data_IF_151718558709
#
_entry.id   IF_151718558709
#
_cell.length_a   1.000
_cell.length_b   1.000
_cell.length_c   1.000
_cell.angle_alpha   90.00
_cell.angle_beta   90.00
_cell.angle_gamma   90.00
#
_symmetry.space_group_name_H-M   'P 1'
#
loop_
_entity.id
_entity.type
_entity.pdbx_description
1 polymer ?
#
# COMPACT_ATOMS: atom_id res chain seq x y z
N UNK A 1 19.13 25.20 -6.79
CA UNK A 1 18.24 25.73 -6.10
C UNK A 1 19.51 26.68 -4.91
N UNK A 2 18.58 28.14 -4.40
CA UNK A 2 20.01 28.90 -4.01
C UNK A 2 19.49 28.68 -3.24
N UNK A 3 20.27 29.12 -1.87
CA UNK A 3 20.35 28.54 -0.56
C UNK A 3 19.31 29.32 0.65
N UNK A 4 18.61 29.80 -0.23
CA UNK A 4 17.20 30.69 0.36
C UNK A 4 15.77 29.85 -0.15
N UNK A 5 15.93 28.49 -0.79
CA UNK A 5 15.38 27.42 -0.86
C UNK A 5 15.59 26.57 0.45
N UNK A 6 16.81 26.36 1.18
CA UNK A 6 17.06 25.14 2.13
C UNK A 6 16.94 26.08 3.43
N UNK A 7 16.30 27.25 3.43
CA UNK A 7 16.63 28.28 4.35
C UNK A 7 14.77 28.27 4.81
N UNK A 8 14.11 28.21 3.74
CA UNK A 8 12.94 28.04 3.53
C UNK A 8 12.31 26.22 4.25
N UNK A 9 12.73 25.43 3.49
CA UNK A 9 12.72 24.30 3.86
C UNK A 9 13.00 24.02 5.33
N UNK A 10 14.49 24.20 6.17
CA UNK A 10 14.62 24.43 7.29
C UNK A 10 13.45 25.11 8.32
N UNK A 11 12.92 26.17 7.68
CA UNK A 11 11.94 26.96 8.13
C UNK A 11 10.51 26.14 7.84
N UNK A 12 10.09 25.97 7.02
CA UNK A 12 8.80 24.67 7.17
C UNK A 12 9.22 23.31 8.06
N UNK A 13 10.32 22.49 8.40
CA UNK A 13 10.45 21.72 9.24
C UNK A 13 10.38 22.42 10.87
N UNK A 14 10.63 23.70 10.89
CA UNK A 14 10.65 23.99 12.12
C UNK A 14 9.37 24.30 11.95
N UNK A 15 8.28 24.86 11.58
CA UNK A 15 6.98 24.91 11.62
C UNK A 15 6.08 24.06 11.99
N UNK A 16 6.88 22.43 11.19
CA UNK A 16 6.35 21.08 11.75
C UNK A 16 6.63 20.68 13.13
N UNK A 17 7.54 21.22 13.46
CA UNK A 17 8.17 20.90 14.85
C UNK A 17 7.70 21.31 15.87
N UNK A 18 6.71 22.14 15.73
CA UNK A 18 6.66 23.35 16.63
C UNK A 18 4.53 22.71 17.06
N UNK A 19 4.26 22.26 16.01
CA UNK A 19 2.45 22.49 15.68
C UNK A 19 2.35 23.23 15.56
N UNK A 20 2.70 24.46 14.64
CA UNK A 20 1.41 25.90 14.89
C UNK A 20 0.73 25.77 14.15
N UNK A 21 -0.09 26.55 14.00
CA UNK A 21 -1.60 27.20 13.58
C UNK A 21 -1.57 26.34 11.76
N UNK A 22 -0.45 26.30 11.19
CA UNK A 22 0.02 26.39 9.68
C UNK A 22 0.55 24.95 8.99
N UNK A 23 0.38 24.12 10.21
CA UNK A 23 1.17 22.90 9.93
C UNK A 23 0.96 22.04 8.77
N UNK A 24 -0.45 21.96 8.23
CA UNK A 24 -0.67 21.79 7.28
C UNK A 24 -0.52 22.66 5.79
N UNK A 25 -0.32 23.54 6.01
CA UNK A 25 0.25 24.36 4.89
C UNK A 25 1.77 23.75 4.55
N UNK A 26 2.83 23.56 6.18
CA UNK A 26 3.97 23.47 5.83
C UNK A 26 4.00 22.35 5.26
N UNK A 27 3.57 21.31 5.26
CA UNK A 27 3.45 20.14 4.55
C UNK A 27 3.26 20.29 3.88
N UNK A 28 2.33 21.22 2.95
CA UNK A 28 1.45 21.10 1.17
C UNK A 28 3.25 21.96 0.69
N UNK A 29 3.60 23.39 1.64
CA UNK A 29 4.80 23.18 0.55
C UNK A 29 6.18 22.14 0.56
N UNK A 30 6.18 21.10 1.79
CA UNK A 30 7.00 20.33 1.66
C UNK A 30 6.89 19.56 0.29
N UNK A 31 5.91 19.12 0.75
CA UNK A 31 4.67 18.20 -0.46
C UNK A 31 5.74 18.86 -2.20
N UNK A 32 5.34 20.23 -1.75
CA UNK A 32 5.80 21.11 -3.36
C UNK A 32 7.19 20.65 -3.53
N UNK A 33 8.00 20.69 -2.65
CA UNK A 33 9.73 21.50 -2.46
C UNK A 33 9.90 19.48 -2.72
N UNK A 34 9.26 18.49 -1.94
CA UNK A 34 9.77 17.18 -2.63
C UNK A 34 10.06 16.60 -3.85
N UNK A 35 8.84 17.79 -4.69
CA UNK A 35 8.37 17.42 -6.19
C UNK A 35 9.42 18.38 -6.95
N UNK A 36 10.24 18.66 -6.64
CA UNK A 36 11.51 19.90 -7.59
C UNK A 36 12.42 19.11 -8.49
N UNK A 37 12.16 19.05 -9.62
CA UNK A 37 12.65 18.21 -10.40
C UNK A 37 14.27 18.00 -10.61
N UNK A 38 15.05 17.48 -11.36
CA UNK A 38 16.24 17.10 -10.86
C UNK A 38 16.94 18.12 -11.45
N UNK A 39 16.38 18.62 -13.16
CA UNK A 39 17.24 19.99 -13.37
C UNK A 39 16.64 21.41 -12.90
N UNK A 40 16.38 21.45 -11.45
CA UNK A 40 16.41 22.59 -10.27
C UNK A 40 18.18 22.49 -10.08
N UNK A 41 18.63 21.56 -9.71
CA UNK A 41 19.62 21.76 -8.65
C UNK A 41 21.10 21.76 -9.71
N UNK A 42 22.25 22.24 -9.62
CA UNK A 42 22.81 23.00 -10.61
C UNK A 42 24.38 21.55 -10.39
N UNK A 43 24.19 21.23 -9.16
CA UNK A 43 25.53 20.20 -8.60
C UNK A 43 24.46 19.00 -8.41
N UNK A 44 24.95 17.61 -8.65
CA UNK A 44 24.47 16.51 -7.77
C UNK A 44 24.64 16.53 -6.15
N UNK A 45 25.99 17.11 -5.50
CA UNK A 45 26.10 17.27 -4.14
C UNK A 45 24.61 18.00 -3.50
N UNK A 46 24.53 19.24 -4.15
CA UNK A 46 23.32 20.22 -3.39
C UNK A 46 22.07 18.94 -3.38
N UNK A 47 21.75 18.55 -4.72
CA UNK A 47 20.68 17.61 -4.60
C UNK A 47 20.62 16.85 -3.22
N UNK A 48 21.46 15.64 -3.21
CA UNK A 48 21.98 14.70 -2.21
C UNK A 48 21.65 15.30 -0.60
N UNK A 49 22.35 16.64 -0.54
CA UNK A 49 22.22 17.36 0.53
C UNK A 49 20.83 17.53 0.73
N UNK A 50 19.83 18.12 -0.18
CA UNK A 50 18.72 18.29 -0.06
C UNK A 50 17.77 17.38 0.32
N UNK A 51 17.64 16.03 -0.50
CA UNK A 51 16.82 14.56 -0.17
C UNK A 51 17.69 14.43 1.74
N UNK A 52 18.54 14.60 1.63
CA UNK A 52 19.17 13.95 2.73
C UNK A 52 18.57 14.70 3.92
N UNK A 53 18.25 15.64 3.89
CA UNK A 53 17.39 17.20 5.01
C UNK A 53 15.87 16.56 5.04
N UNK A 54 15.51 16.27 3.56
CA UNK A 54 14.01 15.96 3.57
C UNK A 54 13.53 14.39 3.97
N UNK A 55 14.75 14.09 4.43
CA UNK A 55 14.66 12.22 5.12
C UNK A 55 14.36 12.78 6.07
N UNK A 56 15.45 13.56 6.85
CA UNK A 56 15.69 13.66 7.96
C UNK A 56 14.39 14.54 8.77
N UNK A 57 13.86 15.20 8.02
CA UNK A 57 12.80 16.07 8.33
C UNK A 57 11.54 14.74 8.87
N UNK A 58 11.19 14.21 7.58
CA UNK A 58 9.97 12.86 7.74
C UNK A 58 10.28 11.48 8.58
N UNK A 59 11.57 11.63 8.78
CA UNK A 59 12.01 10.65 10.10
C UNK A 59 11.39 11.39 11.08
N UNK A 60 11.76 12.50 11.32
CA UNK A 60 11.63 13.37 12.92
C UNK A 60 9.68 13.19 12.98
N UNK A 61 9.23 13.52 11.97
CA UNK A 61 7.72 13.50 12.22
C UNK A 61 7.26 11.86 12.15
N UNK A 62 7.83 11.10 12.27
CA UNK A 62 7.40 9.39 12.53
C UNK A 62 7.94 9.02 13.42
N UNK A 63 8.97 9.27 13.46
CA UNK A 63 9.45 9.59 15.18
C UNK A 63 8.76 10.06 16.53
N UNK A 64 7.84 10.79 16.12
CA UNK A 64 7.75 11.62 16.85
C UNK A 64 5.85 11.80 16.96
N UNK A 65 5.48 11.19 15.93
CA UNK A 65 3.84 11.29 15.30
C UNK A 65 3.53 12.82 15.38
N UNK A 66 4.42 13.71 15.40
CA UNK A 66 3.92 14.79 15.39
C UNK A 66 2.87 15.58 14.38
N UNK A 67 1.93 16.25 14.77
CA UNK A 67 0.73 16.60 13.76
C UNK A 67 0.17 15.60 13.43
N UNK A 68 0.17 14.42 13.50
CA UNK A 68 -0.51 13.13 12.46
C UNK A 68 -1.65 12.63 12.93
N UNK A 69 -2.28 13.31 14.08
CA UNK A 69 -3.67 13.20 15.07
C UNK A 69 -4.42 13.80 14.07
N UNK A 70 -4.05 15.15 13.31
CA UNK A 70 -5.13 15.49 12.10
C UNK A 70 -4.89 14.79 11.05
N UNK A 71 -6.54 14.37 10.72
CA UNK A 71 -6.67 14.12 9.16
C UNK A 71 -6.23 14.75 8.27
N UNK A 72 -6.38 16.08 8.02
CA UNK A 72 -5.35 16.60 7.25
C UNK A 72 -4.10 16.63 6.59
N UNK A 73 -3.50 16.90 7.86
CA UNK A 73 -2.01 16.89 8.18
C UNK A 73 -1.49 15.48 7.84
N UNK A 74 -2.48 14.21 7.85
CA UNK A 74 -1.97 12.92 7.91
C UNK A 74 -2.14 12.32 6.15
N UNK A 75 -2.95 12.98 5.96
CA UNK A 75 -3.27 12.80 4.38
C UNK A 75 -1.98 13.35 3.63
N UNK A 76 -1.79 14.61 3.89
CA UNK A 76 -1.03 15.38 3.12
C UNK A 76 0.83 14.86 3.58
N UNK A 77 0.68 13.97 4.89
CA UNK A 77 2.31 13.31 5.20
C UNK A 77 2.17 12.14 4.44
N UNK A 78 0.98 11.22 4.10
CA UNK A 78 1.29 10.49 3.00
C UNK A 78 1.22 10.44 1.43
N UNK A 79 0.93 12.09 1.00
CA UNK A 79 1.18 12.45 -0.01
C UNK A 79 2.82 12.60 -0.17
N UNK A 80 3.39 13.21 0.93
CA UNK A 80 4.74 14.02 1.00
C UNK A 80 5.51 12.27 0.88
N UNK A 81 5.54 11.56 1.53
CA UNK A 81 6.20 10.17 1.41
C UNK A 81 5.43 9.80 0.26
N UNK A 82 4.49 9.85 -0.35
CA UNK A 82 4.44 8.94 -1.49
C UNK A 82 5.12 10.12 -3.03
N UNK A 83 5.62 11.37 -3.01
CA UNK A 83 6.50 11.89 -3.75
C UNK A 83 8.17 11.77 -4.22
N UNK A 84 8.53 11.13 -2.61
CA UNK A 84 9.95 10.45 -3.11
C UNK A 84 10.45 9.73 -3.66
N UNK A 85 9.70 8.36 -4.15
CA UNK A 85 10.39 7.60 -5.52
C UNK A 85 9.96 7.95 -6.49
N UNK A 86 8.93 9.00 -6.73
CA UNK A 86 8.77 10.10 -8.05
C UNK A 86 9.54 10.54 -8.30
N UNK A 87 10.18 11.31 -8.00
CA UNK A 87 11.29 12.77 -7.92
C UNK A 87 12.90 11.95 -7.78
N UNK A 88 13.28 10.98 -6.87
CA UNK A 88 14.44 10.56 -6.21
C UNK A 88 14.72 8.84 -6.70
N UNK A 89 15.95 8.99 -7.41
CA UNK A 89 16.38 6.82 -7.56
C UNK A 89 16.32 6.33 -6.61
N UNK A 90 16.00 4.82 -6.10
CA UNK A 90 16.19 4.04 -4.96
C UNK A 90 17.80 4.27 -4.54
N UNK A 91 18.29 4.21 -5.91
CA UNK A 91 20.06 4.70 -5.43
C UNK A 91 19.98 5.67 -4.35
N UNK A 92 19.70 6.93 -5.29
CA UNK A 92 19.72 8.19 -4.62
C UNK A 92 19.26 7.79 -2.78
N UNK A 93 18.39 7.41 -2.39
CA UNK A 93 18.07 6.81 -1.26
C UNK A 93 18.60 5.89 -0.22
N UNK A 94 19.75 5.11 -0.96
CA UNK A 94 20.23 4.34 -0.37
C UNK A 94 22.04 4.99 0.01
N UNK A 95 22.04 6.23 -0.17
CA UNK A 95 23.14 6.31 -0.26
C UNK A 95 22.87 7.36 0.84
N UNK A 96 21.92 7.74 1.68
CA UNK A 96 21.07 8.39 2.91
C UNK A 96 21.75 7.75 3.65
N UNK A 97 22.67 7.85 5.15
CA UNK A 97 23.05 7.31 5.95
C UNK A 97 22.38 6.68 7.07
N UNK A 98 21.57 6.89 6.73
CA UNK A 98 19.90 7.01 8.46
C UNK A 98 18.79 6.00 6.91
N UNK A 99 18.99 5.49 5.99
CA UNK A 99 18.02 4.89 4.71
C UNK A 99 17.71 4.02 5.77
N UNK A 100 17.92 3.07 6.27
CA UNK A 100 17.53 1.72 6.93
C UNK A 100 16.34 2.21 8.16
N UNK A 101 16.71 3.30 9.14
CA UNK A 101 16.31 3.62 10.02
C UNK A 101 14.56 4.21 9.45
N UNK A 102 15.20 5.17 8.83
CA UNK A 102 13.57 5.83 7.72
C UNK A 102 12.78 5.03 7.16
N UNK A 103 13.42 3.64 6.44
CA UNK A 103 12.86 3.35 5.40
C UNK A 103 11.61 2.09 6.48
N UNK A 104 12.14 2.01 7.83
CA UNK A 104 11.79 1.14 8.64
C UNK A 104 10.59 1.79 9.86
N UNK A 105 10.76 2.93 9.81
CA UNK A 105 9.72 3.95 10.37
C UNK A 105 8.28 4.30 9.23
N UNK A 106 8.76 4.43 8.01
CA UNK A 106 7.66 4.36 7.33
C UNK A 106 6.86 2.88 7.16
N UNK A 107 7.67 1.98 7.12
CA UNK A 107 6.85 0.61 7.22
C UNK A 107 6.22 0.35 8.48
N UNK A 108 6.21 0.82 9.80
CA UNK A 108 5.54 0.83 10.78
C UNK A 108 4.55 1.56 10.27
N UNK A 109 4.58 3.16 10.24
CA UNK A 109 3.94 3.67 9.73
C UNK A 109 2.78 3.27 8.72
N UNK A 110 3.04 2.71 7.86
CA UNK A 110 2.03 1.88 6.77
C UNK A 110 1.29 1.08 7.28
N UNK A 111 2.13 0.12 8.51
CA UNK A 111 1.10 -0.99 9.31
C UNK A 111 0.23 -0.63 9.56
N UNK A 112 0.68 0.60 10.26
CA UNK A 112 -0.51 1.36 10.89
C UNK A 112 -1.66 2.03 10.28
N UNK A 113 -1.17 2.53 9.27
CA UNK A 113 -2.71 3.09 8.15
C UNK A 113 -3.22 1.66 7.93
N UNK A 114 -2.46 0.93 7.24
CA UNK A 114 -3.54 -0.72 7.12
C UNK A 114 -4.76 -0.91 8.19
N UNK A 115 -4.11 -1.04 9.01
CA UNK A 115 -4.97 -1.33 10.06
C UNK A 115 -6.04 -0.45 10.76
N UNK A 116 -5.84 1.07 10.61
CA UNK A 116 -6.33 2.20 10.61
C UNK A 116 -7.00 2.40 9.64
N UNK A 117 -8.02 1.17 8.93
CA UNK A 117 -8.71 1.28 7.22
C UNK A 117 -9.73 2.43 7.39
N UNK A 118 -10.69 2.62 8.39
CA UNK A 118 -12.28 4.04 8.41
C UNK A 118 -11.31 5.02 8.39
N UNK A 119 -9.93 5.49 8.64
CA UNK A 119 -9.42 7.12 9.03
C UNK A 119 -8.37 6.89 8.13
N UNK A 120 -8.00 6.39 7.50
CA UNK A 120 -6.59 6.43 6.28
C UNK A 120 -7.29 5.77 4.63
N UNK A 121 -8.31 5.36 4.60
CA UNK A 121 -8.26 4.68 3.40
C UNK A 121 -7.90 5.47 2.04
N UNK A 122 -8.43 6.55 2.26
CA UNK A 122 -7.99 7.84 0.74
C UNK A 122 -6.92 8.38 1.00
N UNK A 123 -5.56 7.49 1.94
CA UNK A 123 -4.68 8.17 1.96
C UNK A 123 -3.78 6.79 1.85
N UNK A 124 -4.04 5.93 2.29
CA UNK A 124 -3.10 4.58 1.99
C UNK A 124 -2.95 4.26 0.60
N UNK A 125 -3.51 4.71 -0.08
CA UNK A 125 -3.15 4.46 -2.03
C UNK A 125 -1.46 5.17 -2.45
N UNK A 126 -1.49 6.53 -1.40
CA UNK A 126 -0.01 7.43 -1.39
C UNK A 126 1.16 6.43 -1.03
N UNK A 127 0.83 5.47 0.49
CA UNK A 127 1.75 4.99 0.58
C UNK A 127 1.92 3.39 -0.21
N UNK A 128 1.29 2.62 -0.41
CA UNK A 128 1.32 1.71 -1.52
C UNK A 128 1.85 1.80 -1.90
N UNK A 129 1.77 3.16 -2.99
CA UNK A 129 2.53 3.55 -4.37
C UNK A 129 3.89 3.70 -4.53
N UNK A 130 4.46 4.24 -3.05
CA UNK A 130 5.88 4.64 -2.87
C UNK A 130 6.19 3.15 -2.37
N UNK A 131 5.62 1.97 -1.81
CA UNK A 131 6.83 0.87 -1.90
C UNK A 131 6.24 0.51 -2.94
N UNK A 132 5.31 0.15 -4.35
CA UNK A 132 5.28 -0.37 -5.33
C UNK A 132 6.44 0.29 -6.44
N UNK A 133 6.40 1.29 -6.24
CA UNK A 133 7.75 2.14 -7.01
C UNK A 133 9.20 1.85 -6.56
N UNK A 134 9.23 1.58 -4.74
CA UNK A 134 10.38 0.85 -4.79
C UNK A 134 11.08 -0.36 -5.07
N UNK A 135 10.17 -1.72 -4.86
CA UNK A 135 10.24 -2.82 -5.60
C UNK A 135 10.49 -2.35 -7.18
N UNK A 136 9.43 -2.06 -7.88
CA UNK A 136 9.89 -2.39 -9.38
C UNK A 136 11.13 -1.32 -9.59
N UNK A 137 12.00 -0.94 -8.78
CA UNK A 137 13.19 -0.19 -8.80
C UNK A 137 14.33 -1.09 -8.29
N UNK A 138 14.37 -1.99 -7.95
CA UNK A 138 14.60 -3.49 -7.18
C UNK A 138 15.85 -3.71 -8.28
N UNK A 139 14.77 -4.13 -9.71
CA UNK A 139 15.86 -4.76 -10.44
C UNK A 139 16.84 -4.30 -11.13
N UNK A 140 16.61 -2.74 -10.99
CA UNK A 140 17.57 -1.88 -11.86
C UNK A 140 18.84 -1.24 -10.89
N UNK A 141 19.01 -1.58 -9.35
CA UNK A 141 19.83 -1.31 -8.79
C UNK A 141 21.42 -1.80 -9.14
N UNK A 142 22.45 -1.09 -9.08
CA UNK A 142 23.73 -1.66 -10.08
C UNK A 142 24.52 -1.88 -8.27
N UNK A 143 25.03 -3.41 -8.04
CA UNK A 143 25.79 -3.72 -7.47
C UNK A 143 24.99 -4.52 -6.41
N UNK A 144 25.77 -4.86 -5.09
CA UNK A 144 25.01 -5.77 -4.18
C UNK A 144 24.51 -4.98 -2.87
N UNK A 145 24.37 -3.69 -2.89
CA UNK A 145 23.72 -2.87 -1.66
C UNK A 145 21.95 -3.16 -1.39
N UNK A 146 22.06 -3.99 -0.20
CA UNK A 146 21.29 -4.55 0.53
C UNK A 146 19.59 -3.35 0.16
N UNK A 147 18.67 -3.92 -0.22
CA UNK A 147 17.06 -2.91 -0.78
C UNK A 147 16.95 -2.79 0.78
N UNK A 148 16.99 -3.49 1.70
CA UNK A 148 16.26 -3.73 2.68
C UNK A 148 14.54 -4.11 2.57
N UNK A 149 14.01 -4.29 1.65
CA UNK A 149 12.56 -4.50 0.97
C UNK A 149 12.39 -5.66 1.32
N UNK A 150 12.99 -6.88 1.67
CA UNK A 150 12.48 -8.11 1.33
C UNK A 150 12.17 -9.01 2.30
N UNK A 151 12.16 -7.86 3.44
CA UNK A 151 11.43 -8.40 4.81
C UNK A 151 10.39 -7.45 5.17
N UNK A 152 9.95 -6.59 4.52
CA UNK A 152 8.97 -5.44 4.88
C UNK A 152 7.81 -5.34 3.77
N UNK A 153 8.22 -5.20 2.20
CA UNK A 153 7.30 -5.53 1.39
C UNK A 153 6.35 -6.55 1.90
N UNK A 154 6.80 -7.96 2.29
CA UNK A 154 5.58 -8.98 2.40
C UNK A 154 4.82 -9.06 3.40
N UNK A 155 5.05 -7.95 4.42
CA UNK A 155 4.74 -7.97 5.66
C UNK A 155 3.84 -6.70 5.25
N UNK A 156 3.51 -5.42 4.51
CA UNK A 156 3.11 -4.85 3.73
C UNK A 156 1.78 -5.07 3.40
N UNK A 157 2.27 -6.05 2.14
CA UNK A 157 1.45 -6.65 1.40
C UNK A 157 0.20 -7.52 1.93
N UNK A 158 0.64 -8.39 3.31
CA UNK A 158 0.42 -9.34 3.79
C UNK A 158 -0.92 -8.12 4.75
N UNK A 159 -0.73 -7.19 5.27
CA UNK A 159 -1.43 -6.26 6.09
C UNK A 159 -2.56 -5.62 5.22
N UNK A 160 -2.16 -5.27 4.34
CA UNK A 160 -3.29 -4.92 3.03
C UNK A 160 -4.31 -5.68 2.42
N UNK A 161 -4.19 -7.02 2.72
CA UNK A 161 -5.17 -8.23 1.98
C UNK A 161 -5.85 -8.63 3.61
N UNK A 162 -5.13 -9.00 4.21
CA UNK A 162 -5.59 -8.75 5.75
C UNK A 162 -7.11 -7.61 6.29
N UNK A 163 -6.48 -6.73 5.99
CA UNK A 163 -7.32 -5.44 6.12
C UNK A 163 -8.67 -5.15 5.42
N UNK A 164 -8.65 -5.20 4.03
CA UNK A 164 -9.73 -5.40 3.36
C UNK A 164 -10.37 -6.39 3.82
N UNK A 165 -9.96 -7.62 3.91
CA UNK A 165 -10.45 -8.93 4.59
C UNK A 165 -11.55 -8.46 5.88
N UNK A 166 -10.83 -8.00 6.91
CA UNK A 166 -11.00 -7.18 7.89
C UNK A 166 -12.22 -5.97 7.85
N UNK A 167 -12.01 -5.47 6.97
CA UNK A 167 -12.94 -4.54 6.69
C UNK A 167 -14.24 -4.64 6.31
N UNK A 168 -14.41 -5.86 5.67
CA UNK A 168 -16.02 -6.96 5.77
C UNK A 168 -16.67 -6.80 6.64
N UNK A 169 -16.14 -7.75 7.09
CA UNK A 169 -16.13 -8.49 8.99
C UNK A 169 -17.01 -7.27 9.97
N UNK A 170 -15.88 -6.06 10.16
CA UNK A 170 -16.47 -4.82 10.63
C UNK A 170 -17.65 -3.93 10.00
N UNK A 171 -18.41 -4.22 8.58
CA UNK A 171 -18.96 -3.14 8.27
C UNK A 171 -20.26 -3.77 8.29
N UNK A 172 -20.59 -5.21 8.47
CA UNK A 172 -21.70 -6.25 9.06
C UNK A 172 -22.04 -6.44 10.34
N UNK A 173 -20.94 -6.49 11.31
CA UNK A 173 -20.76 -6.41 12.68
C UNK A 173 -21.45 -5.00 13.12
N UNK A 174 -21.04 -3.86 12.90
CA UNK A 174 -21.55 -2.68 13.15
C UNK A 174 -23.41 -2.22 12.73
N UNK A 175 -23.55 -2.97 11.89
CA UNK A 175 -24.75 -2.61 11.11
C UNK A 175 -24.91 -1.24 10.47
N UNK A 176 -23.54 -0.53 10.13
CA UNK A 176 -23.16 0.77 9.61
C UNK A 176 -22.44 0.35 8.43
N UNK A 177 -23.36 0.35 7.15
CA UNK A 177 -22.65 0.38 5.49
C UNK A 177 -21.66 1.76 5.69
N UNK A 178 -20.67 0.69 4.84
CA UNK A 178 -19.32 1.55 5.16
C UNK A 178 -19.81 2.48 3.30
N UNK A 179 -20.30 4.02 3.79
CA UNK A 179 -20.90 4.81 2.54
C UNK A 179 -19.58 4.83 1.54
N UNK A 180 -18.68 4.54 1.73
CA UNK A 180 -16.81 4.57 1.46
C UNK A 180 -16.87 3.28 0.64
N UNK A 181 -17.64 2.26 0.80
CA UNK A 181 -17.42 0.45 -0.11
C UNK A 181 -16.53 0.77 -0.83
N UNK A 182 -15.12 0.33 -1.19
CA UNK A 182 -14.63 0.55 -2.10
C UNK A 182 -14.93 -0.77 -3.46
N UNK A 183 -16.20 -1.90 -2.76
CA UNK A 183 -15.83 -3.02 -3.73
C UNK A 183 -17.47 -2.36 -4.80
N UNK A 184 -18.29 -1.11 -3.93
CA UNK A 184 -19.20 -0.75 -4.59
C UNK A 184 -19.21 0.83 -6.11
N UNK A 185 -17.79 1.09 -5.97
CA UNK A 185 -16.80 1.91 -6.56
C UNK A 185 -15.93 1.36 -7.39
N UNK A 186 -16.36 1.16 -8.43
CA UNK A 186 -15.03 0.21 -9.42
C UNK A 186 -13.46 1.17 -9.74
N UNK A 187 -13.94 2.92 -9.64
CA UNK A 187 -12.76 3.52 -9.75
C UNK A 187 -11.84 3.64 -8.34
N UNK A 188 -12.49 4.02 -6.96
CA UNK A 188 -11.90 3.43 -6.35
C UNK A 188 -11.54 2.03 -5.80
N UNK A 189 -12.00 1.11 -6.26
CA UNK A 189 -11.60 -0.18 -5.86
C UNK A 189 -10.21 -0.31 -6.97
N UNK A 190 -10.27 0.48 -8.28
CA UNK A 190 -8.91 0.53 -9.13
C UNK A 190 -8.00 0.87 -8.77
N UNK A 191 -8.11 2.00 -7.74
CA UNK A 191 -7.57 2.80 -7.43
C UNK A 191 -6.49 2.59 -6.65
N UNK A 192 -7.31 2.07 -5.17
CA UNK A 192 -6.67 1.07 -4.22
C UNK A 192 -5.83 -0.28 -4.71
N UNK A 193 -6.05 -0.76 -5.73
CA UNK A 193 -5.08 -1.98 -6.00
C UNK A 193 -4.24 -1.54 -7.69
N UNK A 194 -4.26 -0.67 -7.82
CA UNK A 194 -3.36 -0.62 -8.52
C UNK A 194 -1.57 -0.24 -8.42
N UNK A 195 -1.51 -0.19 -6.99
CA UNK A 195 -0.06 -0.84 -6.51
C UNK A 195 0.42 -2.04 -6.14
N UNK A 196 -0.70 -3.12 -5.64
CA UNK A 196 -1.00 -4.22 -4.97
C UNK A 196 -0.36 -5.17 -5.93
N UNK A 197 -0.42 -5.25 -7.30
CA UNK A 197 0.20 -6.57 -8.19
C UNK A 197 1.84 -6.23 -8.06
N UNK A 198 2.34 -5.56 -7.56
CA UNK A 198 3.72 -4.74 -8.26
C UNK A 198 4.22 -5.49 -6.34
N UNK A 199 3.56 -5.06 -5.39
CA UNK A 199 3.83 -5.55 -4.22
C UNK A 199 3.70 -7.49 -4.17
N UNK A 200 2.56 -7.96 -4.37
CA UNK A 200 2.94 -8.98 -4.72
C UNK A 200 3.84 -10.04 -4.99
N UNK A 201 3.73 -9.43 -6.46
CA UNK A 201 5.02 -10.20 -7.44
C UNK A 201 6.36 -9.99 -6.63
N UNK A 202 6.51 -9.16 -5.65
CA UNK A 202 8.07 -8.41 -5.33
C UNK A 202 8.52 -10.15 -4.81
N UNK A 203 7.73 -10.65 -3.90
CA UNK A 203 7.71 -11.99 -3.40
C UNK A 203 6.40 -12.98 -3.89
N UNK A 204 6.83 -13.39 -4.85
CA UNK A 204 5.10 -13.92 -5.34
C UNK A 204 5.06 -15.02 -5.23
N UNK A 205 5.89 -16.47 -4.63
CA UNK A 205 5.15 -17.61 -4.37
C UNK A 205 4.92 -17.34 -2.79
N UNK A 206 5.62 -16.42 -2.25
CA UNK A 206 5.01 -16.24 -0.19
C UNK A 206 3.68 -15.63 -0.36
N UNK A 207 3.64 -14.38 -1.57
CA UNK A 207 2.26 -14.06 -1.77
C UNK A 207 1.29 -14.65 -1.90
N UNK A 208 1.30 -15.85 -2.89
CA UNK A 208 0.80 -16.49 -3.71
C UNK A 208 0.09 -17.47 -2.71
N UNK A 209 0.89 -18.59 -1.91
CA UNK A 209 0.51 -18.87 -0.56
C UNK A 209 -0.09 -18.64 0.30
N UNK A 210 0.02 -17.29 0.47
CA UNK A 210 -0.83 -16.36 1.83
C UNK A 210 -2.07 -16.73 0.86
N UNK A 211 -2.26 -15.60 -0.11
CA UNK A 211 -3.65 -15.31 -0.93
C UNK A 211 -4.20 -16.79 -1.03
N UNK A 212 -4.03 -18.13 -1.00
CA UNK A 212 -4.05 -19.41 -1.34
C UNK A 212 -4.65 -19.78 0.19
N UNK A 213 -3.90 -19.59 0.66
CA UNK A 213 -4.31 -20.35 2.70
C UNK A 213 -5.54 -19.27 3.02
N UNK A 214 -6.07 -17.30 2.46
CA UNK A 214 -6.98 -17.21 3.17
C UNK A 214 -8.34 -17.38 2.27
N UNK A 215 -8.28 -17.73 0.67
CA UNK A 215 -8.66 -17.81 0.25
C UNK A 215 -9.53 -19.02 -0.14
N UNK A 216 -8.71 -20.60 0.43
CA UNK A 216 -9.14 -22.20 0.57
C UNK A 216 -10.32 -22.11 1.42
N UNK A 217 -10.23 -21.50 2.83
CA UNK A 217 -11.24 -21.55 3.80
C UNK A 217 -12.51 -20.64 3.34
N UNK A 218 -12.48 -19.50 2.51
CA UNK A 218 -13.75 -18.89 2.23
C UNK A 218 -14.61 -19.64 1.12
N UNK A 219 -14.07 -20.25 0.75
CA UNK A 219 -14.19 -21.18 -0.48
C UNK A 219 -14.80 -22.59 -0.29
N UNK A 220 -14.44 -23.01 0.86
CA UNK A 220 -14.92 -24.43 1.66
C UNK A 220 -16.31 -23.85 2.48
N UNK A 221 -16.04 -22.64 3.06
CA UNK A 221 -17.46 -21.59 4.06
C UNK A 221 -18.44 -21.91 3.29
N UNK A 222 -18.18 -20.71 2.28
CA UNK A 222 -19.25 -20.37 1.31
C UNK A 222 -19.95 -21.86 0.77
N UNK A 223 -19.47 -22.71 -0.35
CA UNK A 223 -19.50 -24.23 -0.35
C UNK A 223 -20.52 -25.30 0.44
N UNK A 224 -20.11 -24.98 2.02
CA UNK A 224 -20.86 -25.60 2.91
C UNK A 224 -22.53 -24.92 2.98
N UNK A 225 -22.34 -23.74 3.26
CA UNK A 225 -23.48 -22.48 3.61
C UNK A 225 -24.41 -22.89 2.41
N UNK A 226 -24.37 -23.08 1.07
CA UNK A 226 -24.98 -22.84 -0.54
C UNK A 226 -25.69 -23.99 -0.51
N UNK A 227 -25.66 -25.23 0.18
CA UNK A 227 -26.21 -26.22 0.28
C UNK A 227 -27.07 -26.11 1.45
N UNK A 228 -26.95 -25.99 2.34
CA UNK A 228 -28.06 -25.31 3.62
C UNK A 228 -29.52 -25.26 2.93
N UNK A 229 -30.59 -25.37 3.46
CA UNK A 229 -32.01 -24.92 3.35
C UNK A 229 -31.80 -23.43 4.11
N UNK A 230 -31.89 -22.37 3.42
CA UNK A 230 -32.07 -20.79 3.79
C UNK A 230 -33.43 -20.65 4.96
N UNK A 231 -32.54 -20.65 6.74
CA UNK A 231 -32.73 -20.03 7.37
C UNK A 231 -32.09 -19.92 8.48
N UNK A 232 -31.44 -18.57 8.78
CA UNK A 232 -30.69 -18.19 10.27
C UNK A 232 -29.37 -17.34 9.19
N UNK A 233 -28.56 -17.87 8.58
CA UNK A 233 -27.40 -17.34 8.62
C UNK A 233 -26.84 -16.45 7.08
N UNK A 234 -27.88 -15.62 7.09
CA UNK A 234 -28.02 -14.60 5.65
C UNK A 234 -26.72 -13.52 5.65
N UNK A 235 -26.72 -12.43 6.81
CA UNK A 235 -26.07 -12.42 7.23
C UNK A 235 -24.10 -12.30 7.61
N UNK A 236 -23.88 -13.76 7.92
CA UNK A 236 -22.80 -14.02 7.71
C UNK A 236 -22.17 -14.59 6.27
N UNK A 237 -23.12 -15.10 5.37
CA UNK A 237 -23.28 -15.56 3.91
C UNK A 237 -22.63 -14.51 3.63
N UNK A 238 -23.71 -12.92 3.30
CA UNK A 238 -22.93 -11.97 2.95
C UNK A 238 -21.66 -11.45 3.28
N UNK A 239 -21.29 -11.97 4.48
CA UNK A 239 -19.93 -11.78 4.90
C UNK A 239 -18.42 -12.35 4.50
N UNK A 240 -19.04 -13.56 3.69
CA UNK A 240 -17.93 -14.42 3.01
C UNK A 240 -18.35 -14.40 1.41
N UNK A 241 -19.62 -13.51 1.24
CA UNK A 241 -19.72 -13.39 -0.51
C UNK A 241 -18.71 -11.65 -0.24
N UNK A 242 -19.00 -10.78 0.59
CA UNK A 242 -17.70 -9.58 0.34
C UNK A 242 -15.86 -10.10 0.33
N UNK A 243 -15.45 -10.90 1.32
CA UNK A 243 -14.37 -11.50 1.54
C UNK A 243 -14.19 -11.98 0.15
N UNK A 244 -14.44 -13.28 -0.31
CA UNK A 244 -14.68 -13.56 -1.63
C UNK A 244 -14.28 -12.64 -2.82
N UNK A 245 -15.18 -11.53 -2.77
CA UNK A 245 -15.52 -10.46 -4.01
C UNK A 245 -13.77 -9.76 -3.68
N UNK A 246 -13.32 -9.52 -2.24
CA UNK A 246 -12.31 -8.71 -2.31
C UNK A 246 -11.09 -9.85 -2.72
N UNK A 247 -11.22 -11.02 -2.59
CA UNK A 247 -10.30 -11.95 -3.06
C UNK A 247 -9.95 -11.93 -4.73
N UNK A 248 -11.15 -12.03 -5.04
CA UNK A 248 -11.44 -12.14 -6.77
C UNK A 248 -11.35 -11.06 -7.13
N UNK A 249 -10.97 -9.51 -6.44
CA UNK A 249 -10.39 -8.48 -6.94
C UNK A 249 -8.97 -8.33 -7.22
N UNK A 250 -8.80 -8.61 -5.91
CA UNK A 250 -7.13 -8.86 -5.66
C UNK A 250 -6.64 -9.80 -6.35
N UNK A 251 -6.94 -10.92 -7.05
CA UNK A 251 -6.62 -12.12 -7.98
C UNK A 251 -6.44 -11.50 -9.45
N UNK A 252 -7.56 -11.21 -9.63
CA UNK A 252 -7.84 -10.23 -10.80
C UNK A 252 -6.63 -8.83 -11.38
N UNK A 253 -6.58 -8.47 -10.47
CA UNK A 253 -5.25 -7.31 -10.47
C UNK A 253 -4.04 -7.81 -10.29
N UNK A 254 -3.96 -9.03 -9.75
CA UNK A 254 -2.61 -9.52 -9.99
C UNK A 254 -2.31 -10.45 -11.46
N UNK A 255 -3.20 -11.18 -11.80
CA UNK A 255 -3.49 -11.81 -12.89
C UNK A 255 -3.26 -10.31 -13.90
N UNK A 256 -3.52 -9.47 -14.03
CA UNK A 256 -3.77 -8.42 -15.11
C UNK A 256 -2.76 -7.53 -15.60
N UNK A 257 -1.21 -7.89 -14.72
CA UNK A 257 0.00 -7.46 -15.00
C UNK A 257 0.51 -8.75 -15.31
N UNK A 258 1.20 -8.43 -16.44
CA UNK A 258 2.17 -9.68 -17.10
C UNK A 258 3.43 -9.28 -16.73
N UNK A 259 4.03 -10.13 -15.95
CA UNK A 259 5.96 -10.23 -15.35
C UNK A 259 6.08 -8.95 -14.44
N UNK A 260 7.37 -9.70 -13.39
CA UNK A 260 8.00 -8.87 -13.33
C UNK A 260 9.77 -9.37 -13.49
N UNK A 261 10.30 -8.29 -13.76
CA UNK A 261 11.44 -8.42 -14.55
C UNK A 261 12.34 -9.54 -13.36
N UNK A 262 13.33 -11.03 -13.62
CA UNK A 262 14.01 -11.47 -13.00
C UNK A 262 14.14 -12.75 -12.01
N UNK A 263 12.49 -13.25 -12.51
CA UNK A 263 11.87 -14.48 -11.87
C UNK A 263 11.64 -15.88 -12.93
N UNK A 264 11.99 -16.93 -12.88
CA UNK A 264 11.70 -17.81 -13.45
C UNK A 264 10.34 -17.93 -14.25
N UNK A 265 9.70 -17.93 -15.36
CA UNK A 265 8.78 -17.96 -16.19
C UNK A 265 7.62 -19.27 -15.75
N UNK A 266 8.13 -20.21 -15.58
CA UNK A 266 7.18 -21.03 -14.90
C UNK A 266 6.95 -21.31 -14.24
N UNK A 267 7.80 -21.01 -12.68
CA UNK A 267 6.90 -20.95 -11.68
C UNK A 267 6.04 -19.88 -11.32
N UNK A 268 6.27 -18.49 -12.39
CA UNK A 268 5.30 -17.71 -11.69
C UNK A 268 3.83 -17.92 -12.28
N UNK A 269 3.82 -18.59 -13.88
CA UNK A 269 2.84 -19.26 -14.48
C UNK A 269 1.76 -20.22 -13.87
N UNK A 270 2.62 -21.03 -12.91
CA UNK A 270 2.18 -21.92 -12.06
C UNK A 270 1.43 -21.40 -10.70
N UNK A 271 1.70 -20.33 -10.05
CA UNK A 271 0.97 -19.51 -9.38
C UNK A 271 -0.19 -18.88 -9.86
N UNK A 272 0.14 -17.99 -10.89
CA UNK A 272 -1.13 -17.52 -11.86
C UNK A 272 -1.92 -18.59 -12.11
N UNK A 273 -1.96 -19.69 -12.54
CA UNK A 273 -2.94 -20.74 -12.76
C UNK A 273 -3.66 -21.22 -11.43
N UNK A 274 -3.09 -21.30 -10.46
CA UNK A 274 -3.67 -21.83 -9.19
C UNK A 274 -4.09 -20.77 -8.35
N UNK A 275 -3.88 -19.13 -8.70
CA UNK A 275 -5.16 -18.21 -8.09
C UNK A 275 -6.38 -18.27 -9.08
N UNK A 276 -6.11 -18.47 -10.08
CA UNK A 276 -6.69 -18.08 -11.13
C UNK A 276 -7.73 -19.80 -11.04
N UNK A 277 -7.71 -20.89 -11.08
CA UNK A 277 -8.31 -22.13 -10.81
C UNK A 277 -9.48 -22.30 -9.48
N UNK A 278 -8.86 -21.10 -7.86
CA UNK A 278 -9.77 -20.77 -7.23
C UNK A 278 -10.77 -19.95 -7.23
N UNK A 279 -10.54 -19.02 -7.99
CA UNK A 279 -11.40 -18.23 -8.48
C UNK A 279 -12.26 -18.94 -9.72
N UNK A 280 -11.64 -19.72 -10.28
CA UNK A 280 -12.89 -20.27 -11.16
C UNK A 280 -13.76 -21.16 -10.87
N UNK A 281 -13.36 -22.00 -9.36
CA UNK A 281 -14.37 -23.05 -8.76
C UNK A 281 -15.49 -22.12 -8.12
N UNK A 282 -15.24 -20.82 -8.12
CA UNK A 282 -16.72 -20.14 -7.65
C UNK A 282 -17.65 -20.07 -8.87
N UNK A 283 -17.19 -20.61 -10.17
CA UNK A 283 -18.42 -20.79 -11.09
C UNK A 283 -18.88 -21.59 -10.98
N UNK A 284 -18.30 -23.21 -10.74
CA UNK A 284 -19.21 -24.23 -10.47
C UNK A 284 -20.30 -24.03 -8.97
N UNK A 285 -20.15 -23.67 -7.95
CA UNK A 285 -20.19 -23.33 -6.85
C UNK A 285 -21.55 -22.18 -6.92
N UNK A 286 -21.71 -21.16 -8.34
CA UNK A 286 -22.55 -20.61 -8.17
C UNK A 286 -23.60 -21.02 -9.12
N UNK A 287 -23.02 -21.98 -10.19
CA UNK A 287 -24.19 -22.74 -10.99
C UNK A 287 -24.76 -23.90 -10.35
N UNK A 288 -24.81 -24.81 -9.38
CA UNK A 288 -24.92 -25.34 -8.61
C UNK A 288 -25.66 -24.61 -7.17
N UNK A 289 -25.74 -23.90 -6.88
CA UNK A 289 -26.08 -22.75 -5.96
C UNK A 289 -27.14 -22.45 -6.29
N UNK A 290 -28.71 -22.80 -5.90
CA UNK A 290 -29.83 -22.02 -6.65
C UNK A 290 -30.55 -20.87 -6.12
N UNK A 291 -29.67 -20.23 -7.50
CA UNK A 291 -30.36 -18.78 -7.95
C UNK A 291 -31.67 -19.56 -8.44
N UNK A 292 -32.75 -19.75 -8.02
CA UNK A 292 -34.36 -19.79 -7.96
C UNK A 292 -35.23 -19.40 -6.64
#
# INVERSE_FOLDING_TARGET
MNFTSIFFFKKCLSYVSVQGPCFLQALECLVRLASVRRSLFVEDPARSQFLSHLMSGTREILQTGQGLADHGNYHEFCRLLGRFKVNYQLSELLNVEFYGEWLGLVAEFTTKSLLSWQWASNSVYYLLSLWSRLVTSVPYLKGDTPSLLDETVPKITEGFITSRINSVQASFADNSPDPDNPLENAESLQDQLESLPYLCRFKYESCSLFIINIMEPLLQAYTARSRLPASGDAAELSVIEGQIAWMVHIIAAILKIRQTVGCSQDSQELFDAELAARVLQLINITDTGVHA
#
